data_IF_642553813462
#
_entry.id   IF_642553813462
#
_cell.length_a   1.000
_cell.length_b   1.000
_cell.length_c   1.000
_cell.angle_alpha   90.00
_cell.angle_beta   90.00
_cell.angle_gamma   90.00
#
_symmetry.space_group_name_H-M   'P 1'
#
loop_
_entity.id
_entity.type
_entity.pdbx_description
1 polymer ?
#
# COMPACT_ATOMS: atom_id res chain seq x y z
N UNK A 1 1.15 16.17 14.07
CA UNK A 1 -0.33 16.15 14.42
C UNK A 1 -0.17 15.94 15.74
N UNK A 2 -1.37 17.19 16.34
CA UNK A 2 -1.46 16.57 17.53
C UNK A 2 -2.36 15.68 18.21
N UNK A 3 -2.16 14.74 19.33
CA UNK A 3 -3.30 13.53 19.41
C UNK A 3 -4.69 14.55 19.83
N UNK A 4 -4.71 15.57 20.28
CA UNK A 4 -6.55 16.07 20.23
C UNK A 4 -6.50 16.34 18.07
N UNK A 5 -5.85 16.82 17.59
CA UNK A 5 -6.81 17.00 15.95
C UNK A 5 -6.79 15.66 15.30
N UNK A 6 -5.86 14.13 16.17
CA UNK A 6 -6.26 13.07 15.60
C UNK A 6 -7.58 12.69 15.98
N UNK A 7 -8.34 12.65 17.38
CA UNK A 7 -9.45 12.54 17.53
C UNK A 7 -10.48 13.23 17.18
N UNK A 8 -10.35 14.56 16.51
CA UNK A 8 -11.61 15.00 16.30
C UNK A 8 -11.52 14.94 15.05
N UNK A 9 -11.07 13.91 13.93
CA UNK A 9 -11.04 13.61 12.80
C UNK A 9 -12.50 12.59 12.82
N UNK A 10 -13.16 13.18 11.81
CA UNK A 10 -14.47 12.44 11.31
C UNK A 10 -14.43 10.44 11.52
N UNK A 11 -15.40 10.14 11.56
CA UNK A 11 -15.54 8.34 12.24
C UNK A 11 -15.16 8.03 11.29
N UNK A 12 -15.56 8.06 9.77
CA UNK A 12 -15.23 7.23 8.68
C UNK A 12 -13.62 7.44 8.28
N UNK A 13 -12.91 8.54 9.03
CA UNK A 13 -11.34 8.23 8.93
C UNK A 13 -10.65 7.08 9.53
N UNK A 14 -11.27 6.77 10.93
CA UNK A 14 -10.79 5.89 12.09
C UNK A 14 -11.14 4.74 10.94
N UNK A 15 -12.35 4.82 10.64
CA UNK A 15 -13.06 3.01 9.98
C UNK A 15 -11.91 2.76 8.84
N UNK A 16 -11.86 3.85 8.01
CA UNK A 16 -11.05 3.48 6.90
C UNK A 16 -9.47 3.43 7.39
N UNK A 17 -9.33 3.90 8.54
CA UNK A 17 -7.63 3.33 9.24
C UNK A 17 -7.25 2.41 9.55
N UNK A 18 -8.35 1.79 10.29
CA UNK A 18 -8.12 0.29 10.79
C UNK A 18 -7.97 -0.68 9.65
N UNK A 19 -9.67 -0.31 8.79
CA UNK A 19 -9.06 -1.63 7.08
C UNK A 19 -7.94 -1.34 6.29
N UNK A 20 -7.51 -0.07 6.73
CA UNK A 20 -6.09 -0.06 5.60
C UNK A 20 -5.24 -0.89 7.25
N UNK A 21 -5.02 -1.01 8.05
CA UNK A 21 -4.01 -1.61 9.01
C UNK A 21 -4.51 -3.25 8.61
N UNK A 22 -5.80 -3.80 8.38
CA UNK A 22 -5.89 -5.11 8.53
C UNK A 22 -5.81 -5.79 6.85
N UNK A 23 -5.97 -4.58 6.13
CA UNK A 23 -5.77 -4.95 4.65
C UNK A 23 -3.94 -4.97 4.43
N UNK A 24 -3.23 -3.76 4.55
CA UNK A 24 -1.93 -4.21 4.89
C UNK A 24 -1.00 -4.69 5.04
N UNK A 25 -1.84 -5.42 6.43
CA UNK A 25 -1.48 -6.98 7.32
C UNK A 25 -1.28 -7.91 6.49
N UNK A 26 -2.57 -8.15 6.01
CA UNK A 26 -2.69 -9.22 4.98
C UNK A 26 -1.92 -9.39 3.97
N UNK A 27 -1.36 -8.05 3.16
CA UNK A 27 -0.86 -8.39 2.32
C UNK A 27 0.79 -8.21 2.95
N UNK A 28 1.05 -7.96 3.70
CA UNK A 28 2.50 -7.94 4.34
C UNK A 28 2.82 -9.84 4.85
N UNK A 29 1.86 -10.18 4.95
CA UNK A 29 1.93 -11.75 5.62
C UNK A 29 2.08 -12.54 4.04
N UNK A 30 1.30 -11.97 3.39
CA UNK A 30 1.24 -12.82 1.98
C UNK A 30 2.56 -12.47 1.10
N UNK A 31 3.38 -11.43 1.17
CA UNK A 31 4.34 -10.87 0.56
C UNK A 31 5.85 -12.08 1.05
N UNK A 32 5.73 -11.92 2.40
CA UNK A 32 6.88 -12.78 3.24
C UNK A 32 6.62 -14.06 2.72
N UNK A 33 5.56 -14.72 2.93
CA UNK A 33 5.18 -16.28 2.72
C UNK A 33 5.10 -16.46 1.26
N UNK A 34 4.86 -15.41 -0.01
CA UNK A 34 4.79 -16.28 -1.26
C UNK A 34 5.94 -16.98 -1.81
N UNK A 35 6.69 -16.71 -2.02
CA UNK A 35 8.11 -16.82 -2.39
C UNK A 35 8.68 -18.01 -1.53
N UNK A 36 8.01 -18.46 -0.12
CA UNK A 36 8.02 -19.32 0.89
C UNK A 36 7.32 -20.90 -0.06
N UNK A 37 6.64 -20.37 -0.24
CA UNK A 37 5.28 -21.26 -0.66
C UNK A 37 5.37 -21.54 -1.90
N UNK A 38 5.49 -20.84 -2.84
CA UNK A 38 6.09 -20.56 -4.56
C UNK A 38 6.90 -21.96 -4.59
N UNK A 39 8.09 -21.72 -3.60
CA UNK A 39 9.41 -22.49 -3.75
C UNK A 39 9.38 -24.14 -3.78
N UNK A 40 8.28 -23.98 -2.79
CA UNK A 40 7.67 -25.38 -2.02
C UNK A 40 7.05 -26.54 -3.25
N UNK A 41 5.49 -25.52 -3.90
CA UNK A 41 4.94 -26.26 -4.47
C UNK A 41 4.61 -25.71 -5.91
N UNK A 42 5.93 -25.30 -6.66
CA UNK A 42 5.71 -24.49 -7.92
C UNK A 42 6.61 -25.40 -8.88
N UNK A 43 5.93 -25.95 -9.52
CA UNK A 43 6.40 -27.16 -10.94
C UNK A 43 7.41 -26.69 -11.16
N UNK A 44 8.38 -25.22 -11.49
CA UNK A 44 9.37 -24.98 -11.53
C UNK A 44 10.30 -23.98 -10.57
N UNK A 45 11.07 -23.88 -10.11
CA UNK A 45 12.05 -22.98 -8.94
C UNK A 45 11.81 -21.32 -9.82
N UNK A 46 11.94 -21.17 -10.92
CA UNK A 46 11.37 -19.86 -11.74
C UNK A 46 10.05 -19.10 -11.43
N UNK A 47 9.36 -19.93 -11.30
CA UNK A 47 7.51 -19.95 -11.08
C UNK A 47 7.68 -19.55 -10.01
N UNK A 48 8.68 -19.81 -8.61
CA UNK A 48 7.91 -19.48 -7.44
C UNK A 48 8.01 -18.13 -6.73
N UNK A 49 8.07 -17.24 -7.78
CA UNK A 49 7.83 -15.95 -7.45
C UNK A 49 6.32 -15.35 -8.37
N UNK A 50 5.88 -16.23 -9.35
CA UNK A 50 5.28 -15.62 -10.16
C UNK A 50 3.56 -15.28 -9.70
N UNK A 51 2.97 -16.05 -8.53
CA UNK A 51 2.09 -15.48 -7.65
C UNK A 51 2.17 -14.16 -7.07
N UNK A 52 3.74 -14.16 -6.73
CA UNK A 52 3.68 -12.22 -6.03
C UNK A 52 3.67 -10.98 -7.16
N UNK A 53 4.28 -11.54 -8.66
CA UNK A 53 4.20 -10.55 -9.44
C UNK A 53 2.86 -10.15 -10.41
N UNK A 54 1.95 -11.47 -10.25
CA UNK A 54 0.70 -11.37 -11.16
C UNK A 54 -0.30 -10.87 -9.85
N UNK A 55 -0.22 -10.89 -8.50
CA UNK A 55 -0.83 -10.38 -7.82
C UNK A 55 -0.67 -8.41 -7.96
N UNK A 56 0.79 -7.79 -8.04
CA UNK A 56 1.00 -6.48 -8.21
C UNK A 56 0.29 -6.39 -10.19
N UNK A 57 0.19 -7.12 -10.88
CA UNK A 57 -0.68 -6.62 -12.25
C UNK A 57 -2.07 -6.66 -11.69
N UNK A 58 -2.54 -7.89 -11.32
CA UNK A 58 -3.74 -7.97 -10.73
C UNK A 58 -4.21 -6.75 -10.32
N UNK A 59 -3.78 -6.03 -9.07
CA UNK A 59 -3.97 -4.59 -8.36
C UNK A 59 -4.10 -3.72 -9.53
N UNK A 60 -2.92 -3.34 -10.40
CA UNK A 60 -2.54 -2.01 -11.12
C UNK A 60 -4.35 -2.59 -12.00
N UNK A 61 -4.56 -3.57 -12.88
CA UNK A 61 -5.82 -3.50 -13.30
C UNK A 61 -6.90 -3.55 -12.67
N UNK A 62 -7.08 -3.78 -11.47
CA UNK A 62 -8.51 -3.28 -11.07
C UNK A 62 -8.53 -1.55 -10.38
N UNK A 63 -7.60 -1.78 -10.47
CA UNK A 63 -7.37 0.52 -10.10
C UNK A 63 -8.49 1.00 -10.80
N UNK A 64 -8.25 0.92 -12.06
CA UNK A 64 -9.32 1.72 -13.12
C UNK A 64 -10.96 1.13 -12.67
N UNK A 65 -11.10 -0.24 -12.85
CA UNK A 65 -12.42 -0.46 -13.12
C UNK A 65 -13.18 -0.24 -11.47
N UNK A 66 -12.51 -0.45 -10.46
CA UNK A 66 -12.84 -0.35 -9.33
C UNK A 66 -13.08 0.87 -8.54
N UNK A 67 -12.30 2.11 -9.28
CA UNK A 67 -12.51 3.51 -9.25
C UNK A 67 -14.21 4.08 -9.53
N UNK A 68 -14.37 3.10 -11.36
CA UNK A 68 -15.53 3.46 -11.93
C UNK A 68 -16.78 3.02 -10.84
N UNK A 69 -16.48 1.71 -10.51
CA UNK A 69 -17.88 1.49 -9.79
C UNK A 69 -17.78 1.78 -8.43
N UNK A 70 -16.73 2.74 -7.82
CA UNK A 70 -17.08 3.12 -6.79
C UNK A 70 -17.62 4.73 -6.88
N UNK A 71 -17.87 5.08 -8.45
CA UNK A 71 -18.74 6.20 -8.69
C UNK A 71 -19.87 5.84 -9.02
N UNK A 72 -20.06 4.80 -9.51
CA UNK A 72 -21.53 4.43 -9.92
C UNK A 72 -22.56 3.92 -8.15
N UNK A 73 -21.78 3.19 -7.42
CA UNK A 73 -22.10 2.28 -6.29
C UNK A 73 -22.04 3.08 -5.27
N UNK A 74 -21.16 3.97 -5.21
CA UNK A 74 -20.13 4.03 -3.69
C UNK A 74 -19.27 3.41 -3.29
N UNK A 75 -18.56 4.45 -2.59
CA UNK A 75 -17.34 3.55 -1.42
C UNK A 75 -17.63 2.24 -0.87
N UNK A 76 -18.62 2.39 0.10
CA UNK A 76 -18.61 1.22 0.74
C UNK A 76 -18.96 -0.24 -0.10
N UNK A 77 -20.07 -0.62 -0.55
CA UNK A 77 -20.23 -1.85 -1.55
C UNK A 77 -18.85 -2.24 -2.19
N UNK A 78 -18.36 -1.43 -2.88
CA UNK A 78 -17.21 -1.61 -3.87
C UNK A 78 -16.00 -2.22 -2.63
N UNK A 79 -15.60 -1.33 -1.29
CA UNK A 79 -14.69 -2.06 -0.48
C UNK A 79 -15.36 -3.15 0.31
N UNK A 80 -16.94 -3.20 0.28
CA UNK A 80 -17.00 -4.44 0.49
C UNK A 80 -16.69 -6.14 0.22
N UNK A 81 -17.05 -5.52 -1.34
CA UNK A 81 -16.86 -5.98 -2.10
C UNK A 81 -14.96 -6.64 -2.91
N UNK A 82 -14.04 -6.03 -2.42
CA UNK A 82 -12.18 -6.02 -1.81
C UNK A 82 -13.08 -6.65 -1.10
N UNK A 83 -12.86 -6.54 -0.07
CA UNK A 83 -12.46 -7.39 0.98
C UNK A 83 -12.81 -8.57 1.51
N UNK A 84 -14.31 -9.19 0.57
CA UNK A 84 -15.06 -10.39 0.71
C UNK A 84 -13.83 -11.13 -0.42
N UNK A 85 -13.49 -10.46 -1.44
CA UNK A 85 -12.83 -11.15 -2.75
C UNK A 85 -11.30 -11.90 -1.97
N UNK A 86 -10.63 -10.26 -0.99
CA UNK A 86 -9.33 -10.50 -0.06
C UNK A 86 -9.94 -12.18 0.55
N UNK A 87 -11.44 -12.45 1.02
CA UNK A 87 -11.33 -13.24 1.98
C UNK A 87 -11.18 -15.00 1.17
N UNK A 88 -12.23 -14.56 -0.07
CA UNK A 88 -12.03 -15.97 -0.74
C UNK A 88 -10.39 -16.05 -1.49
N UNK A 89 -9.81 -14.80 -1.76
CA UNK A 89 -8.42 -15.20 -2.09
C UNK A 89 -7.39 -15.72 -1.08
N UNK A 90 -8.01 -15.60 0.21
CA UNK A 90 -6.70 -16.08 1.13
C UNK A 90 -7.36 -17.59 1.54
N UNK A 91 -8.63 -18.14 1.16
CA UNK A 91 -9.00 -19.10 1.65
C UNK A 91 -8.70 -19.97 0.88
N UNK A 92 -8.97 -19.66 -0.64
CA UNK A 92 -8.36 -20.34 -1.76
C UNK A 92 -6.64 -20.50 -1.40
N UNK A 93 -6.12 -19.72 -1.02
CA UNK A 93 -4.23 -19.46 -0.71
C UNK A 93 -3.91 -21.11 0.50
N UNK A 94 -4.85 -20.69 0.97
CA UNK A 94 -4.94 -21.79 2.60
C UNK A 94 -5.02 -22.93 1.92
N UNK A 95 -6.07 -23.37 1.13
CA UNK A 95 -6.11 -24.64 0.65
C UNK A 95 -5.35 -25.03 -0.40
N UNK A 96 -5.03 -23.84 -1.04
CA UNK A 96 -3.82 -24.49 -2.08
C UNK A 96 -2.44 -24.82 -1.57
N UNK A 97 -2.08 -24.49 -0.42
CA UNK A 97 -1.01 -24.96 0.44
C UNK A 97 -1.26 -26.67 1.28
N UNK A 98 -2.38 -26.49 1.63
CA UNK A 98 -2.57 -28.03 2.27
C UNK A 98 -2.91 -29.01 0.88
N UNK A 99 -2.95 -28.75 0.26
CA UNK A 99 -3.25 -29.39 -1.49
C UNK A 99 -2.17 -29.99 -2.30
N UNK A 100 -1.27 -28.58 -1.27
CA UNK A 100 0.04 -28.92 -2.67
C UNK A 100 0.14 -27.86 -4.19
N UNK A 101 -1.63 -27.38 -4.58
CA UNK A 101 -1.49 -26.89 -5.59
C UNK A 101 -1.37 -25.32 -6.31
N UNK A 102 -0.21 -25.36 -6.77
CA UNK A 102 0.78 -23.71 -7.40
C UNK A 102 -0.75 -23.30 -8.18
N UNK A 103 -1.69 -24.31 -8.78
CA UNK A 103 -2.35 -23.46 -9.86
C UNK A 103 -3.34 -22.80 -8.66
N UNK A 104 -3.80 -23.66 -7.68
CA UNK A 104 -4.91 -22.59 -6.81
C UNK A 104 -4.19 -21.84 -6.45
N UNK A 105 -3.37 -21.85 -5.56
CA UNK A 105 -2.21 -20.87 -5.22
C UNK A 105 -2.06 -19.76 -6.32
N UNK A 106 -1.54 -19.36 -7.23
CA UNK A 106 -1.53 -18.38 -8.55
C UNK A 106 -3.13 -17.51 -8.25
N UNK A 107 -4.01 -18.63 -8.36
CA UNK A 107 -5.69 -17.56 -8.90
C UNK A 107 -6.29 -17.02 -7.59
N UNK A 108 -5.52 -17.17 -6.07
CA UNK A 108 -5.98 -17.09 -5.21
C UNK A 108 -5.34 -15.76 -5.17
N UNK A 109 -3.60 -15.67 -5.38
CA UNK A 109 -2.94 -14.64 -5.49
C UNK A 109 -3.28 -13.45 -6.45
N UNK A 110 -3.89 -13.92 -7.18
CA UNK A 110 -4.49 -12.90 -8.83
C UNK A 110 -6.11 -12.11 -7.92
N UNK A 111 -6.71 -12.70 -7.22
CA UNK A 111 -7.87 -12.24 -6.38
C UNK A 111 -7.30 -11.24 -5.52
N UNK A 112 -6.38 -11.86 -4.43
CA UNK A 112 -5.75 -11.14 -3.35
C UNK A 112 -5.23 -9.38 -3.97
N UNK A 113 -4.58 -9.76 -5.58
CA UNK A 113 -4.29 -8.42 -5.81
C UNK A 113 -5.10 -7.34 -6.70
N UNK A 114 -6.58 -8.13 -6.48
CA UNK A 114 -7.82 -7.03 -7.17
C UNK A 114 -8.24 -6.36 -5.86
N UNK A 115 -8.32 -7.56 -4.59
CA UNK A 115 -8.61 -7.00 -3.72
C UNK A 115 -7.58 -5.41 -3.31
N UNK A 116 -6.09 -5.88 -3.43
CA UNK A 116 -5.24 -4.64 -3.26
C UNK A 116 -5.65 -3.38 -4.02
N UNK A 117 -5.42 -3.48 -5.22
CA UNK A 117 -6.36 -2.15 -6.27
C UNK A 117 -7.23 -2.03 -5.72
N UNK A 118 -8.68 -2.50 -5.20
CA UNK A 118 -9.22 -1.65 -4.38
C UNK A 118 -8.97 -1.00 -3.16
N UNK A 119 -8.24 -1.59 -1.92
CA UNK A 119 -7.89 -1.27 -0.85
C UNK A 119 -7.33 0.08 -1.07
N UNK A 120 -6.51 0.54 -2.05
CA UNK A 120 -5.42 1.70 -2.13
C UNK A 120 -6.48 2.79 -2.56
N UNK A 121 -7.78 2.36 -2.72
CA UNK A 121 -8.52 4.10 -2.39
C UNK A 121 -8.99 4.44 -1.22
N UNK A 122 -8.99 3.51 -0.26
CA UNK A 122 -9.03 4.06 1.20
C UNK A 122 -8.49 5.57 1.72
N UNK A 123 -7.65 5.38 1.40
CA UNK A 123 -6.96 6.93 1.54
C UNK A 123 -7.62 8.30 1.22
N UNK A 124 -7.86 8.10 -0.51
CA UNK A 124 -8.63 9.10 -1.28
C UNK A 124 -10.45 8.81 -0.03
N UNK A 125 -11.16 8.28 -0.03
CA UNK A 125 -11.87 7.96 0.85
C UNK A 125 -12.46 8.51 1.87
N UNK A 126 -10.96 8.47 2.69
CA UNK A 126 -10.65 9.36 3.78
C UNK A 126 -10.59 10.81 3.82
N UNK A 127 -10.13 10.67 2.65
CA UNK A 127 -10.18 12.57 2.37
C UNK A 127 -11.47 13.38 1.66
N UNK A 128 -12.41 11.77 1.07
CA UNK A 128 -13.82 12.61 0.62
C UNK A 128 -14.05 13.61 1.62
N UNK A 129 -14.88 14.77 1.07
CA UNK A 129 -15.85 15.58 1.73
C UNK A 129 -15.30 16.41 3.25
N UNK A 130 -13.84 16.07 2.89
CA UNK A 130 -13.24 17.23 4.10
C UNK A 130 -12.73 18.46 3.18
N UNK A 131 -12.53 19.46 4.30
CA UNK A 131 -11.98 20.56 3.98
C UNK A 131 -10.48 20.52 3.64
N UNK A 132 -10.13 21.41 2.39
CA UNK A 132 -8.64 21.03 2.12
C UNK A 132 -7.36 20.81 2.87
N UNK A 133 -7.68 22.13 3.81
CA UNK A 133 -6.94 21.84 4.75
C UNK A 133 -6.74 20.59 6.02
N UNK A 134 -7.77 19.45 5.83
CA UNK A 134 -7.61 18.35 6.87
C UNK A 134 -7.71 17.42 5.98
N UNK A 135 -7.70 17.07 4.20
CA UNK A 135 -7.32 16.06 3.55
C UNK A 135 -5.65 15.29 3.73
N UNK A 136 -4.84 16.10 4.06
CA UNK A 136 -3.68 15.47 4.06
C UNK A 136 -3.55 14.81 5.43
N UNK A 137 -3.73 15.46 6.56
CA UNK A 137 -4.00 14.98 7.73
C UNK A 137 -5.07 13.20 7.59
N UNK A 138 -6.10 13.23 7.31
CA UNK A 138 -6.87 11.76 6.70
C UNK A 138 -6.40 10.85 6.07
N UNK A 139 -5.54 11.50 4.41
CA UNK A 139 -4.66 10.74 3.95
C UNK A 139 -3.44 9.93 4.89
N UNK A 140 -2.71 11.18 5.39
CA UNK A 140 -1.92 10.52 6.73
C UNK A 140 -2.45 9.48 7.78
N UNK A 141 -3.65 9.75 8.06
CA UNK A 141 -4.13 8.92 9.55
C UNK A 141 -3.95 7.36 8.73
N UNK A 142 -5.00 7.26 7.51
CA UNK A 142 -5.02 6.32 7.19
C UNK A 142 -3.26 4.94 6.43
N UNK A 143 -2.60 6.25 6.05
CA UNK A 143 -1.32 5.56 5.68
C UNK A 143 -0.66 5.10 7.32
N UNK A 144 -0.72 5.41 8.17
CA UNK A 144 -0.67 4.52 10.00
C UNK A 144 -1.27 3.38 9.87
N UNK A 145 -2.11 2.78 9.17
CA UNK A 145 -2.17 1.44 9.65
C UNK A 145 -1.10 0.52 8.63
N UNK A 146 -0.46 1.38 8.00
CA UNK A 146 0.26 0.43 7.55
C UNK A 146 2.00 0.04 8.06
N UNK A 147 1.99 1.10 9.67
CA UNK A 147 2.59 0.77 10.99
C UNK A 147 2.18 -0.35 11.43
N UNK A 148 0.68 -0.51 11.98
CA UNK A 148 0.06 -1.48 12.41
C UNK A 148 1.06 -2.72 11.52
N UNK A 149 0.53 -2.87 9.94
CA UNK A 149 0.98 -3.82 9.72
C UNK A 149 2.38 -4.65 9.11
N UNK A 150 3.23 -3.46 9.48
CA UNK A 150 4.94 -3.75 9.57
C UNK A 150 5.26 -4.30 11.04
N UNK A 151 4.66 -4.31 11.70
CA UNK A 151 4.67 -4.83 13.15
C UNK A 151 3.91 -6.44 13.38
N UNK A 152 2.67 -6.08 12.63
CA UNK A 152 1.51 -7.46 12.81
C UNK A 152 1.86 -8.57 12.00
N UNK A 153 2.73 -7.89 10.09
CA UNK A 153 2.69 -8.75 9.64
C UNK A 153 3.93 -10.02 9.58
N UNK A 154 5.29 -9.70 10.30
CA UNK A 154 6.04 -10.56 10.34
C UNK A 154 5.46 -11.46 11.75
N UNK A 155 4.90 -11.18 12.60
CA UNK A 155 4.57 -11.28 14.13
C UNK A 155 3.32 -12.97 13.65
N UNK A 156 2.79 -12.41 12.78
CA UNK A 156 1.58 -13.63 12.48
C UNK A 156 2.38 -14.62 11.12
N UNK A 157 3.40 -14.47 10.58
CA UNK A 157 4.33 -15.03 10.12
C UNK A 157 4.95 -15.57 10.80
N UNK A 158 5.65 -15.72 11.69
CA UNK A 158 6.48 -16.01 12.62
C UNK A 158 5.58 -17.56 13.34
N UNK A 159 4.30 -16.99 14.26
CA UNK A 159 3.22 -17.39 15.12
C UNK A 159 2.64 -18.31 14.20
N UNK A 160 2.11 -18.13 13.15
CA UNK A 160 1.35 -19.14 12.68
C UNK A 160 1.87 -20.40 11.06
N UNK A 161 3.05 -19.92 10.19
CA UNK A 161 3.83 -20.31 10.20
C UNK A 161 3.46 -22.00 9.94
N UNK A 162 4.55 -22.34 11.14
CA UNK A 162 4.23 -23.72 11.34
C UNK A 162 3.42 -24.44 12.33
N UNK A 163 2.12 -23.37 12.84
CA UNK A 163 0.44 -24.32 13.18
C UNK A 163 0.01 -25.53 12.41
N UNK A 164 0.87 -25.53 11.45
CA UNK A 164 0.04 -26.95 10.46
C UNK A 164 1.51 -27.71 10.39
N UNK A 165 2.17 -28.51 11.12
CA UNK A 165 3.20 -29.43 10.10
C UNK A 165 3.31 -29.86 9.10
N UNK A 166 1.69 -29.92 8.61
CA UNK A 166 1.93 -31.31 7.01
C UNK A 166 1.77 -30.54 6.13
N UNK A 167 1.33 -28.81 6.59
CA UNK A 167 1.56 -28.04 5.27
C UNK A 167 1.90 -26.95 5.98
N UNK A 168 3.40 -26.17 6.09
CA UNK A 168 3.74 -25.47 6.45
C UNK A 168 3.55 -23.78 5.82
N UNK A 169 3.24 -23.20 6.62
CA UNK A 169 2.63 -22.11 5.77
C UNK A 169 1.22 -21.47 5.85
N UNK A 170 0.36 -22.57 5.42
CA UNK A 170 -1.23 -22.71 5.36
C UNK A 170 -1.71 -21.85 6.72
N UNK A 171 -1.02 -21.68 8.11
CA UNK A 171 -1.66 -21.32 9.07
C UNK A 171 -1.33 -19.85 8.86
N UNK A 172 -0.30 -19.15 8.28
CA UNK A 172 -0.68 -17.80 7.68
C UNK A 172 -1.71 -17.49 7.10
N UNK A 173 -2.29 -18.16 6.11
CA UNK A 173 -3.49 -17.81 5.30
C UNK A 173 -4.72 -18.33 5.92
N UNK A 174 -4.98 -18.79 6.97
CA UNK A 174 -6.47 -18.90 7.96
C UNK A 174 -6.45 -17.36 8.89
N UNK A 175 -5.03 -17.32 9.31
CA UNK A 175 -4.69 -15.88 9.90
C UNK A 175 -5.37 -14.82 8.81
N UNK A 176 -4.64 -14.89 8.07
CA UNK A 176 -4.81 -13.34 7.33
C UNK A 176 -6.68 -13.70 6.87
N UNK A 177 -7.14 -14.75 7.03
CA UNK A 177 -8.58 -14.82 6.60
C UNK A 177 -9.35 -14.56 7.51
N UNK A 178 -8.70 -14.93 8.90
CA UNK A 178 -9.76 -14.49 10.09
C UNK A 178 -9.38 -12.67 10.35
N UNK A 179 -8.56 -11.87 9.33
CA UNK A 179 -8.66 -10.79 9.52
C UNK A 179 -9.00 -9.67 8.44
N UNK A 180 -9.95 -10.59 7.15
CA UNK A 180 -10.81 -9.71 6.53
C UNK A 180 -11.82 -10.54 6.98
N UNK A 181 -12.21 -11.30 7.63
CA UNK A 181 -13.68 -11.61 8.53
C UNK A 181 -13.94 -9.94 8.91
N UNK A 182 -12.38 -9.38 10.20
CA UNK A 182 -12.89 -8.66 11.07
C UNK A 182 -12.82 -7.03 9.83
N UNK A 183 -12.21 -7.13 9.30
CA UNK A 183 -12.19 -6.02 8.19
C UNK A 183 -13.78 -5.87 7.20
N UNK A 184 -14.51 -6.96 7.30
CA UNK A 184 -15.69 -7.09 6.62
C UNK A 184 -16.35 -6.29 7.60
N UNK A 185 -16.41 -6.44 9.11
CA UNK A 185 -17.11 -5.94 9.86
C UNK A 185 -16.98 -4.53 10.11
N UNK A 186 -15.65 -4.30 10.04
CA UNK A 186 -15.24 -2.51 9.82
C UNK A 186 -15.71 -1.84 8.93
N UNK A 187 -15.49 -2.48 7.56
CA UNK A 187 -16.02 -2.01 6.13
C UNK A 187 -17.67 -1.28 6.70
N UNK A 188 -18.41 -2.72 7.36
CA UNK A 188 -19.85 -2.17 7.01
C UNK A 188 -19.98 -0.95 8.12
N UNK A 189 -19.09 -0.96 9.19
CA UNK A 189 -19.45 0.36 9.85
C UNK A 189 -18.77 1.84 9.39
N UNK A 190 -18.62 2.33 8.10
CA UNK A 190 -18.31 2.90 7.36
C UNK A 190 -19.58 3.50 6.51
N UNK A 191 -19.97 4.73 7.00
CA UNK A 191 -21.05 5.98 6.89
C UNK A 191 -20.39 6.92 6.09
N UNK A 192 -20.61 6.44 4.22
CA UNK A 192 -20.17 7.19 3.16
C UNK A 192 -21.37 7.49 2.49
N UNK A 193 -21.58 9.24 2.33
CA UNK A 193 -22.60 9.18 1.68
C UNK A 193 -22.68 8.35 0.02
N UNK A 194 -23.76 7.83 -0.10
CA UNK A 194 -23.93 7.76 -1.44
C UNK A 194 -22.98 8.56 -2.55
N UNK A 195 -22.66 8.50 -4.09
CA UNK A 195 -21.97 9.07 -5.15
C UNK A 195 -23.83 9.54 -5.56
N UNK A 196 -23.57 11.47 -5.30
CA UNK A 196 -24.49 11.85 -6.30
C UNK A 196 -24.82 11.80 -7.80
N UNK A 197 -25.71 11.13 -7.86
CA UNK A 197 -26.54 10.87 -9.35
C UNK A 197 -26.52 11.85 -10.31
N UNK A 198 -25.41 13.16 -10.45
CA UNK A 198 -25.94 14.08 -10.90
C UNK A 198 -24.80 13.56 -12.68
N UNK A 199 -25.86 13.60 -13.53
CA UNK A 199 -24.73 13.33 -14.90
C UNK A 199 -23.28 13.94 -14.78
N UNK A 200 -22.98 12.61 -15.53
CA UNK A 200 -21.27 13.35 -15.77
C UNK A 200 -20.93 14.63 -16.28
N UNK A 201 -20.18 15.57 -15.13
CA UNK A 201 -20.61 16.79 -15.74
C UNK A 201 -18.71 17.29 -15.62
N UNK A 202 -18.03 16.27 -14.79
CA UNK A 202 -16.28 16.65 -15.08
C UNK A 202 -15.71 16.93 -15.83
N UNK A 203 -14.46 17.75 -15.30
CA UNK A 203 -13.33 18.18 -16.35
C UNK A 203 -12.99 16.69 -16.87
N UNK A 204 -12.95 17.29 -18.54
CA UNK A 204 -12.03 15.79 -19.13
C UNK A 204 -10.41 15.87 -18.74
N UNK A 205 -10.36 14.94 -19.15
CA UNK A 205 -8.86 14.00 -18.50
C UNK A 205 -7.81 14.50 -18.47
N UNK A 206 -8.07 14.93 -20.11
CA UNK A 206 -7.04 16.45 -20.61
C UNK A 206 -6.68 17.74 -20.18
N UNK A 207 -7.75 17.83 -19.59
CA UNK A 207 -7.99 18.97 -18.63
C UNK A 207 -7.34 19.17 -17.00
N UNK A 208 -7.49 17.75 -16.70
CA UNK A 208 -6.84 17.44 -15.49
C UNK A 208 -5.42 17.63 -15.31
N UNK A 209 -4.61 16.42 -16.44
CA UNK A 209 -3.54 16.77 -16.83
C UNK A 209 -2.87 17.94 -16.84
N UNK A 210 -3.56 19.04 -17.75
CA UNK A 210 -2.89 20.39 -17.55
C UNK A 210 -2.61 21.02 -16.19
N UNK A 211 -3.55 20.46 -14.98
CA UNK A 211 -3.56 21.49 -13.91
C UNK A 211 -2.02 21.00 -12.98
N UNK A 212 -1.03 21.60 -12.67
CA UNK A 212 0.40 21.96 -12.22
C UNK A 212 -0.05 20.99 -11.09
N UNK A 213 -1.43 21.04 -9.87
CA UNK A 213 -0.93 20.55 -8.30
C UNK A 213 -1.30 19.50 -8.74
N UNK A 214 -1.98 18.65 -9.92
CA UNK A 214 -2.49 17.60 -10.19
C UNK A 214 -1.20 16.32 -10.90
N UNK A 215 -0.75 17.25 -12.09
CA UNK A 215 1.01 17.03 -12.53
C UNK A 215 1.75 16.75 -11.13
N UNK A 216 1.92 17.59 -10.58
CA UNK A 216 3.28 17.88 -9.21
C UNK A 216 2.65 16.74 -8.21
N UNK A 217 0.96 15.80 -8.13
CA UNK A 217 0.74 15.06 -7.21
C UNK A 217 1.06 13.92 -8.05
N UNK A 218 1.12 13.83 -9.15
CA UNK A 218 1.12 12.55 -9.81
C UNK A 218 2.34 12.14 -9.79
N UNK A 219 3.35 12.61 -10.12
CA UNK A 219 4.57 12.38 -10.45
C UNK A 219 5.71 12.18 -8.61
N UNK A 220 4.54 13.30 -7.72
CA UNK A 220 5.42 13.09 -6.78
C UNK A 220 4.71 11.87 -5.74
N UNK A 221 3.63 10.95 -5.90
CA UNK A 221 3.72 10.25 -5.82
C UNK A 221 4.12 8.86 -6.87
N UNK A 222 3.99 8.79 -7.55
CA UNK A 222 4.52 7.70 -8.96
C UNK A 222 6.17 7.60 -8.57
N UNK A 223 6.69 8.72 -8.85
CA UNK A 223 8.46 8.70 -9.27
C UNK A 223 8.63 8.07 -7.66
N UNK A 224 8.15 8.75 -6.57
CA UNK A 224 8.59 8.22 -5.15
C UNK A 224 8.37 6.89 -5.11
N UNK A 225 7.16 6.40 -5.10
CA UNK A 225 6.58 4.57 -5.13
C UNK A 225 8.07 4.38 -6.31
N UNK A 226 8.26 4.54 -7.32
CA UNK A 226 8.69 3.67 -8.45
C UNK A 226 10.56 3.55 -7.62
N UNK A 227 11.19 4.46 -7.02
CA UNK A 227 12.38 5.06 -6.26
C UNK A 227 12.47 3.94 -5.85
N UNK A 228 11.69 3.50 -4.35
CA UNK A 228 11.37 2.82 -3.77
C UNK A 228 11.41 1.67 -3.94
N UNK A 229 10.70 1.07 -4.51
CA UNK A 229 10.68 -0.55 -5.16
C UNK A 229 12.19 -0.39 -5.48
N UNK A 230 12.23 0.31 -6.75
CA UNK A 230 13.69 0.08 -7.19
C UNK A 230 14.84 -0.25 -6.20
N UNK A 231 14.66 0.39 -5.68
CA UNK A 231 15.81 0.33 -4.70
C UNK A 231 15.85 -1.03 -3.49
N UNK A 232 14.28 -0.78 -2.70
CA UNK A 232 13.98 -2.07 -1.59
C UNK A 232 14.27 -3.32 -3.00
N UNK A 233 14.11 -3.57 -3.98
CA UNK A 233 14.35 -5.04 -5.00
C UNK A 233 15.78 -5.26 -4.81
N UNK A 234 16.55 -4.24 -5.01
CA UNK A 234 18.08 -4.55 -4.88
C UNK A 234 18.68 -4.74 -3.73
N UNK A 235 18.39 -4.30 -2.92
CA UNK A 235 18.62 -3.95 -1.38
C UNK A 235 18.80 -5.43 -0.76
N UNK A 236 17.90 -6.24 -0.59
CA UNK A 236 18.22 -7.72 0.00
C UNK A 236 19.10 -8.42 -0.96
N UNK A 237 19.14 -8.37 -1.67
CA UNK A 237 20.32 -8.96 -3.12
C UNK A 237 21.69 -8.68 -2.58
N UNK A 238 21.87 -7.47 -2.95
CA UNK A 238 22.98 -6.52 -1.88
C UNK A 238 23.99 -6.91 -0.49
N UNK A 239 22.78 -6.86 0.23
CA UNK A 239 23.02 -6.68 1.32
C UNK A 239 23.65 -8.30 2.13
N UNK A 240 22.83 -9.00 1.11
CA UNK A 240 22.98 -10.83 1.63
C UNK A 240 24.09 -11.64 0.87
N UNK A 241 23.78 -10.83 -0.47
CA UNK A 241 24.74 -11.68 -1.36
C UNK A 241 26.26 -10.98 -1.73
N UNK A 242 26.11 -9.81 -1.73
CA UNK A 242 27.31 -9.06 -2.14
C UNK A 242 28.16 -8.48 -0.44
N UNK A 243 27.44 -8.04 0.16
CA UNK A 243 28.28 -7.69 1.29
C UNK A 243 27.73 -8.46 1.99
N UNK A 244 27.71 -9.68 2.26
CA UNK A 244 27.28 -10.99 3.59
C UNK A 244 27.04 -10.70 4.76
N UNK A 245 26.39 -9.35 5.28
CA UNK A 245 25.80 -9.35 6.58
C UNK A 245 24.89 -10.18 7.03
N UNK A 246 24.51 -10.83 5.89
CA UNK A 246 23.51 -11.92 7.05
C UNK A 246 21.92 -11.42 6.56
N UNK A 247 21.03 -12.40 6.96
CA UNK A 247 19.76 -12.12 6.61
C UNK A 247 18.92 -11.50 8.13
N UNK A 248 19.89 -11.81 9.27
CA UNK A 248 19.16 -10.88 10.44
C UNK A 248 19.70 -9.50 10.64
N UNK A 249 20.31 -9.00 9.64
CA UNK A 249 20.50 -7.53 9.74
C UNK A 249 19.97 -6.86 8.29
N UNK A 250 19.59 -8.15 7.29
CA UNK A 250 18.86 -7.56 6.25
C UNK A 250 17.64 -7.06 6.76
N UNK A 251 16.89 -8.20 7.84
CA UNK A 251 15.58 -8.15 8.11
C UNK A 251 15.59 -6.92 9.23
N UNK A 252 16.80 -6.67 10.19
CA UNK A 252 16.72 -5.28 10.97
C UNK A 252 16.61 -3.77 10.23
N UNK A 253 17.41 -3.93 8.94
CA UNK A 253 17.16 -2.89 7.67
C UNK A 253 15.97 -2.50 7.19
N UNK A 254 15.20 -3.55 6.55
CA UNK A 254 14.04 -3.59 5.96
C UNK A 254 13.13 -3.50 6.94
N UNK A 255 13.13 -3.73 8.31
CA UNK A 255 11.70 -3.30 9.18
C UNK A 255 11.92 -1.90 9.55
N UNK A 256 13.33 -1.38 9.83
CA UNK A 256 13.36 0.11 9.80
C UNK A 256 13.19 0.79 8.72
N UNK A 257 13.24 0.48 7.64
CA UNK A 257 12.73 1.31 6.91
C UNK A 257 11.03 1.00 6.74
N UNK A 258 10.56 0.01 6.41
CA UNK A 258 9.13 0.05 6.62
C UNK A 258 8.60 0.61 7.81
N UNK A 259 9.14 0.66 9.20
CA UNK A 259 8.73 2.24 9.89
C UNK A 259 9.17 3.52 9.62
N UNK A 260 10.28 3.96 9.09
CA UNK A 260 10.63 5.06 8.50
C UNK A 260 9.65 5.55 7.29
N UNK A 261 9.13 4.32 6.72
CA UNK A 261 7.71 4.85 5.58
C UNK A 261 6.63 5.34 6.40
N UNK A 262 6.22 5.00 7.11
CA UNK A 262 4.50 4.65 7.81
C UNK A 262 4.64 5.78 9.30
N UNK A 263 5.50 5.54 10.07
CA UNK A 263 5.45 6.23 11.25
C UNK A 263 5.79 7.99 11.36
N UNK A 264 6.17 8.06 10.29
CA UNK A 264 6.29 9.69 9.61
C UNK A 264 4.69 10.34 9.91
N UNK A 265 3.86 9.57 9.16
CA UNK A 265 2.65 10.10 8.84
C UNK A 265 1.86 10.11 10.00
N UNK A 266 2.20 9.71 11.15
CA UNK A 266 2.01 11.09 12.72
C UNK A 266 1.89 12.11 12.33
N UNK A 267 2.83 13.00 11.92
CA UNK A 267 2.74 14.44 11.39
C UNK A 267 3.09 14.97 10.11
N UNK A 268 3.10 14.28 9.15
CA UNK A 268 3.36 14.56 7.55
C UNK A 268 1.94 15.37 7.11
N UNK A 269 0.74 14.95 8.09
CA UNK A 269 -0.31 15.28 7.30
C UNK A 269 -0.42 17.23 7.65
N UNK A 270 0.14 17.55 8.88
CA UNK A 270 0.12 18.37 9.84
C UNK A 270 1.15 19.60 9.48
N UNK A 271 2.45 18.54 8.85
CA UNK A 271 3.44 19.63 8.36
C UNK A 271 2.90 19.88 6.43
N UNK A 272 2.31 18.98 6.36
CA UNK A 272 1.64 20.05 5.18
C UNK A 272 0.79 21.02 5.06
N UNK A 273 0.02 20.79 6.16
CA UNK A 273 -1.32 22.08 6.47
C UNK A 273 -0.38 23.07 7.01
N UNK A 274 0.99 23.34 7.80
CA UNK A 274 1.85 24.13 7.88
C UNK A 274 2.85 24.94 7.04
N UNK A 275 3.20 24.31 6.18
CA UNK A 275 4.06 24.43 5.12
C UNK A 275 4.15 24.37 3.83
N UNK A 276 2.85 23.54 3.75
CA UNK A 276 2.26 23.63 2.23
C UNK A 276 3.42 22.22 1.50
N UNK A 277 2.57 21.98 0.46
CA UNK A 277 2.82 20.63 -0.11
C UNK A 277 4.29 20.88 -0.83
N UNK A 278 4.48 21.83 -1.45
CA UNK A 278 6.08 22.24 -2.14
C UNK A 278 7.40 21.71 -0.94
N UNK A 279 7.10 22.39 0.31
CA UNK A 279 8.21 22.20 0.94
C UNK A 279 8.57 20.83 1.24
N UNK A 280 7.21 20.14 1.56
CA UNK A 280 7.28 18.38 2.29
C UNK A 280 7.51 18.06 0.84
N UNK A 281 7.32 17.55 -0.11
CA UNK A 281 7.93 17.07 -1.25
C UNK A 281 9.41 17.57 -1.20
N UNK A 282 9.61 18.77 -1.53
CA UNK A 282 11.19 19.17 -1.57
C UNK A 282 11.98 18.34 -0.70
N UNK A 283 11.40 18.11 0.34
CA UNK A 283 11.77 18.01 2.00
C UNK A 283 12.14 16.36 1.50
N UNK A 284 11.44 15.31 1.05
CA UNK A 284 11.78 13.97 0.33
C UNK A 284 12.53 14.01 -1.00
N UNK A 285 12.28 15.11 -1.50
CA UNK A 285 13.56 14.61 -2.67
C UNK A 285 14.69 14.50 -1.97
N UNK A 286 14.85 15.75 -0.64
CA UNK A 286 16.32 15.71 -0.02
C UNK A 286 16.79 14.50 0.78
N UNK A 287 15.55 13.70 1.18
CA UNK A 287 15.73 12.10 1.83
C UNK A 287 15.94 11.37 0.83
N UNK A 288 15.65 11.40 -0.36
CA UNK A 288 16.12 10.31 -1.37
C UNK A 288 17.70 11.00 -1.66
N UNK A 289 17.84 12.11 -1.95
CA UNK A 289 19.45 12.36 -2.03
C UNK A 289 20.12 11.99 -1.05
N UNK A 290 20.01 12.26 0.00
CA UNK A 290 20.70 11.61 1.41
C UNK A 290 20.59 9.55 1.07
N UNK A 291 19.75 9.52 1.09
CA UNK A 291 19.84 7.70 0.79
C UNK A 291 20.50 7.46 0.07
N UNK A 292 20.77 8.21 -1.74
CA UNK A 292 22.16 7.88 -2.48
C UNK A 292 23.32 8.01 -1.99
N UNK A 293 23.61 9.33 -1.29
CA UNK A 293 24.49 9.68 -0.69
C UNK A 293 25.36 8.86 0.18
N UNK A 294 24.47 8.36 1.20
CA UNK A 294 24.84 7.19 2.03
C UNK A 294 25.16 5.84 1.90
N UNK A 295 24.30 5.58 0.42
CA UNK A 295 24.21 4.34 -0.21
C UNK A 295 25.69 4.30 -0.82
N UNK A 296 26.11 5.26 -1.04
CA UNK A 296 27.41 5.36 -2.03
C UNK A 296 28.48 5.67 -1.13
N UNK A 297 28.22 5.91 0.15
CA UNK A 297 29.44 6.26 1.25
C UNK A 297 30.25 4.55 1.78
N UNK A 298 29.90 3.57 1.50
CA UNK A 298 30.03 2.43 1.71
C UNK A 298 28.99 1.16 2.12
N UNK A 299 29.51 -0.16 2.10
CA UNK A 299 28.31 -1.68 2.86
C UNK A 299 28.68 -1.74 3.85
N UNK A 300 28.24 -1.65 4.50
CA UNK A 300 28.69 -1.39 5.82
C UNK A 300 26.92 -1.81 6.60
N UNK A 301 26.52 -2.32 7.35
CA UNK A 301 25.31 -1.89 8.00
C UNK A 301 24.66 -0.77 8.41
N UNK A 302 25.59 -0.31 8.79
CA UNK A 302 25.14 1.42 9.29
C UNK A 302 24.83 2.56 7.70
N UNK A 303 25.74 2.35 6.84
CA UNK A 303 25.29 2.44 5.31
C UNK A 303 23.97 2.48 4.72
N UNK A 304 23.70 1.14 4.42
CA UNK A 304 22.36 0.78 4.46
C UNK A 304 21.41 0.79 5.25
N UNK A 305 21.49 0.77 6.43
CA UNK A 305 20.70 0.80 7.55
C UNK A 305 19.83 2.16 7.41
N UNK A 306 21.32 3.72 7.43
CA UNK A 306 20.68 4.89 7.33
C UNK A 306 20.41 5.19 6.13
N UNK A 307 20.62 4.70 4.61
CA UNK A 307 20.31 5.29 3.69
C UNK A 307 18.51 4.96 3.51
N UNK A 308 17.99 3.30 3.91
CA UNK A 308 16.69 2.45 3.98
C UNK A 308 16.13 3.59 4.98
N UNK A 309 15.97 3.94 6.25
CA UNK A 309 15.49 4.82 6.74
C UNK A 309 15.23 6.13 6.27
N UNK A 310 16.56 7.27 5.59
CA UNK A 310 16.11 8.05 4.28
C UNK A 310 15.58 7.77 3.28
N UNK A 311 15.04 6.74 2.50
CA UNK A 311 14.07 5.96 1.26
C UNK A 311 12.70 6.38 2.27
N UNK A 312 12.48 5.63 3.42
CA UNK A 312 11.24 5.58 4.16
C UNK A 312 10.32 6.95 4.12
N UNK A 313 11.50 7.97 4.82
CA UNK A 313 11.22 9.30 5.26
C UNK A 313 10.50 10.29 3.90
N UNK A 314 11.08 9.87 3.07
CA UNK A 314 11.39 10.10 1.49
C UNK A 314 10.11 9.83 0.74
N UNK A 315 9.88 8.54 0.69
CA UNK A 315 8.96 7.80 0.15
C UNK A 315 7.62 8.34 1.34
N UNK A 316 7.21 8.89 2.44
CA UNK A 316 6.26 8.84 3.09
C UNK A 316 5.93 10.51 2.56
N UNK A 317 6.58 11.82 2.51
CA UNK A 317 6.53 12.95 2.31
C UNK A 317 6.06 12.68 0.76
N UNK A 318 6.75 12.32 -0.39
CA UNK A 318 6.20 12.22 -1.42
C UNK A 318 4.71 11.40 -1.84
N UNK A 319 4.78 10.71 -1.21
CA UNK A 319 3.55 9.58 -1.50
C UNK A 319 2.32 10.39 -0.72
N UNK A 320 2.60 10.87 0.60
CA UNK A 320 1.65 11.70 1.04
C UNK A 320 0.70 12.67 0.69
N UNK A 321 2.25 13.80 0.32
CA UNK A 321 1.84 14.99 -0.40
C UNK A 321 0.84 14.52 -1.73
N UNK A 322 1.68 13.63 -2.05
CA UNK A 322 0.84 13.27 -4.23
C UNK A 322 -0.70 13.03 -3.91
N UNK A 323 -0.87 11.56 -2.95
CA UNK A 323 -2.07 11.07 -2.72
C UNK A 323 -3.11 12.27 -2.34
N UNK A 324 -2.14 13.38 -1.41
CA UNK A 324 -3.28 14.47 -1.13
C UNK A 324 -3.55 15.60 -1.83
N UNK A 325 -2.69 15.74 -2.91
CA UNK A 325 -2.75 16.62 -3.61
C UNK A 325 -3.91 15.77 -4.64
N UNK A 326 -4.22 15.33 -5.33
CA UNK A 326 -5.01 14.08 -6.25
C UNK A 326 -6.25 14.36 -5.69
N UNK A 327 -5.58 13.56 -4.13
CA UNK A 327 -7.80 14.20 -3.36
C UNK A 327 -8.16 15.70 -3.30
N UNK A 328 -7.04 16.73 -3.32
CA UNK A 328 -7.73 18.27 -3.36
C UNK A 328 -7.74 18.17 -4.49
N UNK A 329 -7.39 18.06 -5.27
CA UNK A 329 -7.65 18.78 -6.82
C UNK A 329 -8.94 18.27 -7.71
N UNK A 330 -9.49 16.83 -7.10
CA UNK A 330 -10.90 15.78 -7.65
C UNK A 330 -11.83 16.22 -6.92
N UNK A 331 -12.79 16.97 -8.07
CA UNK A 331 -14.39 17.39 -7.86
C UNK A 331 -15.08 16.32 -7.62
N UNK A 332 -15.82 16.41 -6.68
CA UNK A 332 -16.93 14.98 -6.39
C UNK A 332 -17.73 14.71 -7.86
N UNK A 333 -18.23 15.19 -9.13
CA UNK A 333 -18.12 14.90 -9.95
C UNK A 333 -17.25 13.62 -10.72
N UNK A 334 -16.30 13.79 -10.41
CA UNK A 334 -14.88 13.16 -11.20
C UNK A 334 -14.04 12.29 -10.47
N UNK A 335 -13.92 12.83 -9.04
CA UNK A 335 -13.33 11.69 -8.21
C UNK A 335 -13.04 10.09 -8.54
N UNK A 336 -14.19 9.71 -8.80
CA UNK A 336 -13.69 8.10 -9.39
C UNK A 336 -12.62 8.01 -10.54
N UNK A 337 -12.76 9.07 -11.60
CA UNK A 337 -11.73 8.95 -12.70
C UNK A 337 -10.51 9.19 -12.25
N UNK A 338 -10.31 10.45 -11.77
CA UNK A 338 -9.34 11.14 -11.77
C UNK A 338 -8.14 10.33 -10.81
N UNK A 339 -9.14 9.54 -9.56
CA UNK A 339 -8.60 9.00 -9.13
C UNK A 339 -7.60 7.30 -9.26
N UNK A 340 -8.70 6.87 -9.93
CA UNK A 340 -8.64 5.52 -10.87
C UNK A 340 -7.39 5.65 -12.06
N UNK A 341 -7.14 7.06 -12.54
CA UNK A 341 -6.14 7.20 -13.40
C UNK A 341 -4.81 7.64 -13.28
N UNK A 342 -5.33 8.07 -11.69
CA UNK A 342 -3.82 8.61 -10.88
C UNK A 342 -3.12 6.84 -10.18
N UNK A 343 -4.16 6.46 -9.70
CA UNK A 343 -3.44 5.04 -9.17
C UNK A 343 -3.01 3.57 -10.03
N UNK A 344 -3.62 4.21 -11.13
CA UNK A 344 -3.46 2.98 -12.68
C UNK A 344 -1.61 3.43 -12.96
N UNK A 345 -1.25 4.80 -13.02
CA UNK A 345 -0.27 5.76 -13.25
C UNK A 345 0.85 5.24 -12.36
N UNK A 346 0.20 5.48 -11.51
CA UNK A 346 0.96 4.94 -10.35
C UNK A 346 1.67 3.51 -10.00
N UNK A 347 0.46 2.35 -10.24
CA UNK A 347 0.68 1.26 -10.22
C UNK A 347 1.82 0.74 -10.92
N UNK A 348 1.10 1.41 -12.87
CA UNK A 348 2.67 1.67 -13.56
C UNK A 348 4.03 1.52 -13.37
N UNK A 349 3.65 2.55 -13.04
CA UNK A 349 5.16 2.97 -12.48
C UNK A 349 6.09 2.36 -11.75
N UNK A 350 5.24 1.59 -10.64
CA UNK A 350 5.64 0.35 -9.66
C UNK A 350 6.40 -0.60 -10.59
N UNK A 351 5.44 -1.21 -11.31
CA UNK A 351 5.58 -2.04 -12.38
C UNK A 351 6.58 -2.44 -12.98
N UNK A 352 6.88 -0.94 -13.67
CA UNK A 352 8.18 -0.69 -13.93
C UNK A 352 9.42 -1.04 -13.27
N UNK A 353 9.78 -0.61 -12.05
CA UNK A 353 10.74 -0.35 -11.36
C UNK A 353 11.29 -1.77 -10.78
N UNK A 354 9.94 -2.62 -10.78
CA UNK A 354 10.28 -3.67 -10.23
C UNK A 354 10.68 -4.81 -10.93
N UNK A 355 11.35 -4.87 -12.21
CA UNK A 355 11.82 -5.16 -13.38
C UNK A 355 13.32 -4.28 -13.33
#
# INVERSE_FOLDING_TARGET
MSIASMAAMPRHVWVLSVAQALSMTAINVNVINTGLVGSAIAPALWMATLPLSCQFLAAMMTTLPASLLMGRFGRRPVFAAGVLMALIATVIQAKAVLDGSFALFFIGSLLLGGAQGIAQFYRYAAADNLRSDLKPQAVSMVLLGGLAAAVMGPEISIRTGLLIETAPYAGCYFAISALQIIAMTVIWMLDVPPPERKGYQGRRMSQIFKLPRFVMGLVSASLGYAVMVFVMTATPLQVVNISLLGDAQNARIIQWHVIAMFAPSFFTGGLIKKWGYKVIILSGILFYLACIGFGLMGVGFGHYFISLVFLGLGWNFLFVSGSSLIADVAEPSERGRVQGVADFLLTFFIAVASF
#
